data_IF_765805205061
#
_entry.id   IF_765805205061
#
_cell.length_a   1.000
_cell.length_b   1.000
_cell.length_c   1.000
_cell.angle_alpha   90.00
_cell.angle_beta   90.00
_cell.angle_gamma   90.00
#
_symmetry.space_group_name_H-M   'P 1'
#
loop_
_entity.id
_entity.type
_entity.pdbx_description
1 polymer ?
#
# COMPACT_ATOMS: atom_id res chain seq x y z
N UNK A 1 -10.54 69.90 59.28
CA UNK A 1 -10.92 68.64 58.97
C UNK A 1 -10.69 68.65 57.60
N UNK A 2 -10.23 68.06 56.59
CA UNK A 2 -10.00 67.96 55.49
C UNK A 2 -8.50 67.51 54.60
N UNK A 3 -7.86 66.89 54.99
CA UNK A 3 -7.05 66.16 54.69
C UNK A 3 -7.26 64.38 54.18
N UNK A 4 -8.15 63.89 54.98
CA UNK A 4 -9.01 62.69 54.61
C UNK A 4 -9.42 62.82 53.41
N UNK A 5 -10.03 63.76 52.65
CA UNK A 5 -10.91 63.54 51.98
C UNK A 5 -10.22 63.61 50.08
N UNK A 6 -8.66 64.73 50.53
CA UNK A 6 -7.55 64.32 49.57
C UNK A 6 -6.88 62.80 49.20
N UNK A 7 -6.51 62.39 50.57
CA UNK A 7 -6.08 61.19 50.41
C UNK A 7 -7.29 59.88 49.65
N UNK A 8 -8.30 59.83 49.93
CA UNK A 8 -9.29 58.88 49.19
C UNK A 8 -9.73 59.14 47.89
N UNK A 9 -9.21 60.68 47.35
CA UNK A 9 -9.51 61.29 46.08
C UNK A 9 -8.45 60.35 45.17
N UNK A 10 -7.24 60.74 46.10
CA UNK A 10 -6.43 60.17 45.15
C UNK A 10 -6.12 58.68 45.53
N UNK A 11 -6.38 58.19 46.36
CA UNK A 11 -6.24 56.59 46.10
C UNK A 11 -7.32 55.73 45.23
N UNK A 12 -8.80 57.02 45.21
CA UNK A 12 -9.92 56.30 43.88
C UNK A 12 -9.29 57.21 42.34
N UNK A 13 -8.18 57.83 41.96
CA UNK A 13 -7.67 58.16 41.12
C UNK A 13 -6.78 56.75 40.20
N UNK A 14 -5.85 56.33 41.70
CA UNK A 14 -5.28 55.28 41.55
C UNK A 14 -5.52 54.44 41.12
N UNK A 15 -6.58 53.57 41.97
CA UNK A 15 -6.91 52.04 41.53
C UNK A 15 -7.26 51.98 40.08
N UNK A 16 -8.08 53.13 39.46
CA UNK A 16 -8.09 52.64 37.87
C UNK A 16 -6.85 52.69 36.82
N UNK A 17 -6.37 53.47 37.37
CA UNK A 17 -5.08 53.29 36.54
C UNK A 17 -4.13 52.60 36.89
N UNK A 18 -3.99 51.56 38.03
CA UNK A 18 -3.25 50.74 38.39
C UNK A 18 -4.19 49.09 37.64
N UNK A 19 -5.02 49.30 37.58
CA UNK A 19 -5.90 48.49 36.91
C UNK A 19 -5.74 48.44 35.68
N UNK A 20 -5.77 49.67 34.74
CA UNK A 20 -5.45 49.95 33.35
C UNK A 20 -3.96 49.20 32.93
N UNK A 21 -3.21 49.30 33.94
CA UNK A 21 -1.47 48.76 33.71
C UNK A 21 -1.64 47.81 33.55
N UNK A 22 -2.25 46.76 34.80
CA UNK A 22 -2.16 45.27 34.72
C UNK A 22 -3.34 44.88 33.50
N UNK A 23 -4.58 45.19 33.07
CA UNK A 23 -4.88 45.03 32.13
C UNK A 23 -4.07 45.10 31.14
N UNK A 24 -3.20 46.19 30.76
CA UNK A 24 -2.42 46.70 29.53
C UNK A 24 -1.45 45.34 29.65
N UNK A 25 -0.97 45.00 30.68
CA UNK A 25 0.60 44.06 30.96
C UNK A 25 0.15 42.86 30.39
N UNK A 26 -1.32 42.20 31.41
CA UNK A 26 -2.14 41.19 30.57
C UNK A 26 -2.29 40.48 29.35
N UNK A 27 -2.60 41.92 28.47
CA UNK A 27 -2.69 41.88 27.12
C UNK A 27 -1.73 41.44 26.49
N UNK A 28 -0.66 42.25 26.87
CA UNK A 28 0.78 41.82 26.40
C UNK A 28 1.30 40.60 26.35
N UNK A 29 1.19 39.99 27.63
CA UNK A 29 1.64 38.37 27.89
C UNK A 29 0.75 37.87 27.25
N UNK A 30 -0.14 37.82 27.17
CA UNK A 30 -0.95 36.93 26.09
C UNK A 30 -0.97 36.69 24.49
N UNK A 31 0.02 37.84 24.36
CA UNK A 31 0.71 37.68 22.67
C UNK A 31 2.23 36.59 22.93
N UNK A 32 2.44 36.08 23.92
CA UNK A 32 3.25 34.94 23.66
C UNK A 32 2.65 33.61 22.89
N UNK A 33 3.58 33.47 22.01
CA UNK A 33 3.10 31.94 20.80
C UNK A 33 4.16 30.95 20.90
N UNK A 34 4.49 29.67 21.03
CA UNK A 34 5.34 29.06 21.00
C UNK A 34 4.94 28.30 20.14
N UNK A 35 5.52 28.10 18.71
CA UNK A 35 5.45 27.12 17.37
C UNK A 35 6.06 26.21 17.32
N UNK A 36 5.64 25.31 17.39
CA UNK A 36 6.65 23.87 17.37
C UNK A 36 7.57 23.67 16.13
N UNK A 37 8.65 22.90 15.87
CA UNK A 37 9.51 23.00 14.44
C UNK A 37 9.10 22.11 13.41
N UNK A 38 7.96 21.16 13.54
CA UNK A 38 6.79 20.75 12.44
C UNK A 38 5.76 22.10 11.89
N UNK A 39 5.90 22.56 12.45
CA UNK A 39 4.95 24.34 11.77
C UNK A 39 5.13 25.20 11.35
N UNK A 40 4.88 25.80 10.33
CA UNK A 40 5.50 27.36 10.16
C UNK A 40 3.88 28.44 10.28
N UNK A 41 4.36 29.38 11.00
CA UNK A 41 3.52 30.37 11.28
C UNK A 41 3.38 31.68 10.57
N UNK A 42 2.26 31.98 9.61
CA UNK A 42 1.84 33.14 8.49
C UNK A 42 1.51 34.49 9.53
N UNK A 43 2.60 35.47 9.35
CA UNK A 43 2.35 36.38 10.60
C UNK A 43 1.10 37.53 9.65
N UNK A 44 0.13 38.04 9.90
CA UNK A 44 -0.52 38.90 9.58
C UNK A 44 -0.67 40.06 10.49
N UNK A 45 -0.69 41.28 10.05
CA UNK A 45 -1.08 42.87 10.75
C UNK A 45 -1.73 43.43 9.77
N UNK A 46 -2.93 43.67 10.48
CA UNK A 46 -4.20 44.68 10.38
C UNK A 46 -4.65 43.80 8.43
N UNK A 47 -4.39 42.63 8.74
CA UNK A 47 -4.93 41.57 7.05
C UNK A 47 -3.87 41.67 6.33
N UNK A 48 -2.46 42.57 6.39
CA UNK A 48 -1.59 41.80 5.39
C UNK A 48 -0.58 40.91 5.87
N UNK A 49 -0.10 40.42 4.61
CA UNK A 49 0.87 39.36 5.32
C UNK A 49 2.33 40.08 5.59
N UNK A 50 3.04 39.48 6.25
CA UNK A 50 4.17 40.40 6.78
C UNK A 50 5.39 39.25 6.41
N UNK A 51 5.41 38.11 7.56
CA UNK A 51 6.51 37.28 7.24
C UNK A 51 6.49 35.76 7.43
N UNK A 52 6.74 34.77 7.14
CA UNK A 52 6.51 33.61 8.19
C UNK A 52 7.85 33.61 9.28
N UNK A 53 6.89 33.18 10.36
CA UNK A 53 7.73 32.89 11.69
C UNK A 53 8.53 31.64 11.66
N UNK A 54 9.85 31.68 11.68
CA UNK A 54 10.58 30.51 12.30
C UNK A 54 9.89 29.73 13.55
N UNK A 55 10.13 28.80 13.80
CA UNK A 55 9.90 27.88 14.89
C UNK A 55 10.59 28.45 16.51
N UNK A 56 10.32 28.50 17.65
CA UNK A 56 10.89 28.77 18.63
C UNK A 56 9.69 29.72 19.40
N UNK A 57 10.29 30.32 20.33
CA UNK A 57 9.27 31.43 21.15
C UNK A 57 9.30 32.55 20.38
N UNK A 58 8.23 33.25 20.22
CA UNK A 58 7.78 34.02 19.11
C UNK A 58 6.72 35.57 20.22
N UNK A 59 7.03 36.26 20.09
CA UNK A 59 5.39 37.46 20.54
C UNK A 59 5.27 38.14 19.38
N UNK A 60 4.19 37.81 19.76
CA UNK A 60 2.98 39.06 18.99
C UNK A 60 2.16 39.72 19.39
N UNK A 61 1.69 41.01 19.10
CA UNK A 61 0.94 42.01 19.39
C UNK A 61 -0.53 41.12 19.67
N UNK A 62 -1.34 41.07 20.69
CA UNK A 62 -2.71 40.81 20.28
C UNK A 62 -3.41 41.89 19.79
N UNK A 63 -4.70 41.66 19.14
CA UNK A 63 -5.59 42.55 18.51
C UNK A 63 -4.78 43.12 17.28
N UNK A 64 -3.62 43.48 16.85
CA UNK A 64 -3.52 43.97 15.70
C UNK A 64 -2.54 43.05 14.95
N UNK A 65 -2.16 41.96 14.86
CA UNK A 65 -1.19 40.72 14.73
C UNK A 65 -2.00 39.35 15.05
N UNK A 66 -2.07 38.70 13.60
CA UNK A 66 -2.99 37.25 13.73
C UNK A 66 -1.57 36.61 13.16
N UNK A 67 -1.95 35.36 13.55
CA UNK A 67 -1.15 33.72 12.89
C UNK A 67 -1.84 32.74 12.37
N UNK A 68 -1.81 32.88 11.35
CA UNK A 68 -2.35 31.24 10.73
C UNK A 68 -0.84 30.63 10.89
N UNK A 69 -0.90 29.11 11.49
CA UNK A 69 -0.26 28.23 11.52
C UNK A 69 -0.76 26.65 10.61
N UNK A 70 0.34 26.14 10.12
CA UNK A 70 0.75 25.57 8.69
C UNK A 70 1.52 23.89 9.85
N UNK A 71 0.95 23.62 9.37
CA UNK A 71 2.06 21.64 9.71
C UNK A 71 2.72 21.42 7.79
N UNK A 72 4.04 21.16 8.25
CA UNK A 72 4.90 21.21 6.99
C UNK A 72 5.37 19.76 6.77
N UNK A 73 4.95 18.46 7.99
CA UNK A 73 4.71 17.54 7.77
C UNK A 73 3.90 16.80 6.40
N UNK A 74 4.16 15.56 6.14
CA UNK A 74 3.44 14.30 5.01
C UNK A 74 1.63 14.83 5.69
N UNK A 75 0.48 15.09 4.78
CA UNK A 75 -0.45 14.72 5.50
C UNK A 75 -1.05 14.33 4.18
N UNK A 76 -2.31 13.79 4.65
CA UNK A 76 -2.90 12.44 4.33
C UNK A 76 -4.55 12.29 3.89
N UNK A 77 -4.53 12.66 2.60
CA UNK A 77 -5.93 12.85 2.92
C UNK A 77 -6.73 11.57 2.31
N UNK A 78 -7.80 11.25 2.19
CA UNK A 78 -8.59 10.08 1.76
C UNK A 78 -9.61 11.00 0.78
N UNK A 79 -9.77 9.96 -0.44
CA UNK A 79 -10.35 11.01 -1.60
C UNK A 79 -12.02 9.82 -1.43
N UNK A 80 -13.02 10.12 -1.42
CA UNK A 80 -14.17 9.95 -1.53
C UNK A 80 -14.63 9.02 -2.98
N UNK A 81 -15.08 7.86 -2.53
CA UNK A 81 -15.23 6.77 -3.71
C UNK A 81 -15.86 7.84 -4.86
N UNK A 82 -15.61 7.45 -5.90
CA UNK A 82 -16.14 8.22 -7.25
C UNK A 82 -16.69 7.00 -7.87
N UNK A 83 -17.97 6.77 -8.88
CA UNK A 83 -18.40 6.25 -9.41
C UNK A 83 -17.72 6.57 -11.06
N UNK A 84 -17.10 5.58 -11.73
CA UNK A 84 -16.66 6.13 -13.01
C UNK A 84 -16.60 4.47 -14.00
N UNK A 85 -16.83 5.01 -15.37
CA UNK A 85 -17.05 4.14 -16.47
C UNK A 85 -15.27 3.81 -17.20
N UNK A 86 -14.67 2.85 -17.31
CA UNK A 86 -13.20 2.42 -17.60
C UNK A 86 -13.41 2.47 -19.25
N UNK A 87 -12.35 2.39 -19.75
CA UNK A 87 -12.39 2.23 -21.35
C UNK A 87 -13.24 0.88 -21.85
N UNK A 88 -12.91 0.15 -21.37
CA UNK A 88 -14.03 -1.45 -21.66
C UNK A 88 -15.17 -1.29 -21.04
N UNK A 89 -16.13 -0.10 -20.88
CA UNK A 89 -17.21 0.35 -20.68
C UNK A 89 -17.54 -0.56 -19.29
N UNK A 90 -16.88 -0.65 -18.26
CA UNK A 90 -17.34 -1.62 -17.12
C UNK A 90 -16.99 -0.48 -16.26
N UNK A 91 -18.28 -0.57 -15.51
CA UNK A 91 -18.56 0.52 -14.20
C UNK A 91 -18.04 0.01 -12.82
N UNK A 92 -16.94 0.80 -12.15
CA UNK A 92 -16.64 0.37 -11.13
C UNK A 92 -16.50 1.90 -10.17
N UNK A 93 -16.62 1.88 -8.93
CA UNK A 93 -16.00 2.72 -7.66
C UNK A 93 -14.63 2.77 -7.16
N UNK A 94 -14.10 4.19 -7.44
CA UNK A 94 -12.71 3.81 -7.21
C UNK A 94 -12.66 5.30 -5.99
N UNK A 95 -11.94 4.59 -5.01
CA UNK A 95 -11.01 5.64 -4.01
C UNK A 95 -9.61 5.49 -3.68
N UNK A 96 -9.21 6.79 -2.90
CA UNK A 96 -7.48 6.53 -2.99
C UNK A 96 -6.88 7.29 -1.83
N UNK A 97 -6.07 7.70 -1.67
CA UNK A 97 -5.32 8.24 -0.77
C UNK A 97 -4.41 9.05 -1.30
N UNK A 98 -4.26 10.51 -1.26
CA UNK A 98 -3.19 11.50 -1.42
C UNK A 98 -2.00 11.70 -0.39
N UNK A 99 -0.97 11.73 -0.12
CA UNK A 99 0.22 12.25 0.17
C UNK A 99 1.21 13.44 0.15
N UNK A 100 0.51 14.60 1.04
CA UNK A 100 1.35 15.93 0.25
C UNK A 100 2.08 16.89 1.49
N UNK A 101 2.77 16.96 0.98
CA UNK A 101 3.15 17.99 2.46
C UNK A 101 3.47 19.65 1.61
N UNK A 102 3.17 20.57 2.61
CA UNK A 102 3.58 22.03 2.11
C UNK A 102 5.12 22.23 1.90
N UNK A 103 5.35 22.65 1.10
CA UNK A 103 6.74 22.97 0.59
C UNK A 103 6.58 24.94 0.87
N UNK A 104 5.93 25.49 0.51
CA UNK A 104 5.95 27.52 0.73
C UNK A 104 4.59 27.41 1.13
N UNK A 105 4.56 27.50 2.45
CA UNK A 105 3.44 28.07 3.56
C UNK A 105 2.70 29.34 3.17
N UNK A 106 3.69 30.01 2.68
CA UNK A 106 3.19 30.85 2.18
C UNK A 106 1.97 31.29 0.87
N UNK A 107 2.35 30.91 -0.10
CA UNK A 107 1.47 30.27 -1.03
C UNK A 107 0.86 29.56 -0.81
N UNK A 108 0.58 28.23 0.02
CA UNK A 108 -0.32 27.54 0.28
C UNK A 108 -1.82 28.35 1.12
N UNK A 109 -1.49 29.65 1.39
CA UNK A 109 -2.34 29.99 2.77
C UNK A 109 -3.00 31.43 1.83
N UNK A 110 -2.09 32.33 0.75
CA UNK A 110 -2.60 33.05 0.43
C UNK A 110 -3.21 32.77 -1.05
N UNK A 111 -2.70 31.74 -1.33
CA UNK A 111 -3.23 31.69 -3.30
C UNK A 111 -4.44 30.32 -2.83
N UNK A 112 -4.68 29.40 -2.18
CA UNK A 112 -6.06 29.31 -1.37
C UNK A 112 -6.59 29.45 -0.73
N UNK A 113 -7.87 29.07 -0.52
CA UNK A 113 -8.75 28.70 0.67
C UNK A 113 -8.48 27.93 1.51
N UNK A 114 -9.14 26.45 0.98
CA UNK A 114 -8.57 25.73 1.51
C UNK A 114 -7.83 24.01 0.85
N UNK A 115 -7.09 24.42 0.94
CA UNK A 115 -5.85 23.27 0.09
C UNK A 115 -6.25 22.28 0.61
N UNK A 116 -6.92 22.04 1.53
CA UNK A 116 -6.91 20.35 1.68
C UNK A 116 -8.76 20.08 0.87
N UNK A 117 -9.28 20.75 0.43
CA UNK A 117 -10.55 20.57 -0.14
C UNK A 117 -10.31 20.80 -2.05
N UNK A 118 -9.17 21.85 -2.09
CA UNK A 118 -9.09 22.07 -3.45
C UNK A 118 -8.15 20.76 -4.24
N UNK A 119 -7.29 20.18 -3.27
CA UNK A 119 -6.22 19.04 -3.54
C UNK A 119 -7.56 17.91 -3.65
N UNK A 120 -8.48 17.86 -3.01
CA UNK A 120 -9.58 16.48 -3.08
C UNK A 120 -9.84 16.74 -4.15
N UNK A 121 -10.52 17.72 -4.89
CA UNK A 121 -11.47 17.70 -5.75
C UNK A 121 -10.54 17.90 -6.72
N UNK A 122 -9.25 18.53 -6.91
CA UNK A 122 -8.44 17.90 -8.11
C UNK A 122 -7.79 16.32 -8.52
N UNK A 123 -7.90 15.82 -7.02
CA UNK A 123 -7.78 14.41 -7.27
C UNK A 123 -8.94 13.84 -7.43
N UNK A 124 -10.02 14.05 -7.18
CA UNK A 124 -11.06 13.32 -7.79
C UNK A 124 -11.46 13.31 -9.41
N UNK A 125 -11.27 14.58 -9.68
CA UNK A 125 -11.34 14.88 -10.94
C UNK A 125 -9.75 13.91 -11.96
N UNK A 126 -8.63 14.00 -11.46
CA UNK A 126 -7.51 13.30 -12.00
C UNK A 126 -8.13 11.83 -12.05
N UNK A 127 -8.24 11.42 -10.99
CA UNK A 127 -8.65 10.08 -10.84
C UNK A 127 -9.85 9.60 -12.07
N UNK A 128 -10.80 10.44 -12.16
CA UNK A 128 -11.86 10.09 -12.88
C UNK A 128 -11.53 10.31 -14.46
N UNK A 129 -10.72 10.85 -14.67
CA UNK A 129 -9.90 10.83 -15.83
C UNK A 129 -9.06 9.70 -16.20
N UNK A 130 -8.17 9.65 -15.41
CA UNK A 130 -7.11 8.52 -15.85
C UNK A 130 -7.90 6.96 -16.09
N UNK A 131 -8.74 6.83 -14.57
CA UNK A 131 -9.63 5.89 -14.89
C UNK A 131 -10.29 5.66 -16.14
N UNK A 132 -10.80 6.67 -17.03
CA UNK A 132 -12.01 6.55 -17.69
C UNK A 132 -10.98 6.45 -19.13
N UNK A 133 -10.00 6.63 -18.95
CA UNK A 133 -8.72 6.39 -20.64
C UNK A 133 -8.01 4.84 -20.31
N UNK A 134 -8.58 4.31 -19.43
CA UNK A 134 -7.46 3.31 -19.08
C UNK A 134 -8.91 2.26 -19.03
N UNK A 135 -8.19 0.37 -19.20
CA UNK A 135 -9.26 -0.47 -18.78
C UNK A 135 -9.00 -1.16 -17.83
N UNK A 136 -10.16 -1.94 -17.04
CA UNK A 136 -10.08 -2.25 -15.81
C UNK A 136 -9.29 -3.27 -15.39
N UNK A 137 -8.50 -4.25 -16.73
CA UNK A 137 -7.53 -4.80 -15.74
C UNK A 137 -6.00 -4.24 -15.56
N UNK A 138 -5.22 -2.94 -16.21
CA UNK A 138 -4.54 -2.43 -15.98
C UNK A 138 -4.80 -1.77 -15.20
N UNK A 139 -5.92 -0.97 -14.73
CA UNK A 139 -5.99 0.01 -13.21
C UNK A 139 -5.81 -1.40 -12.00
N UNK A 140 -6.48 -2.88 -12.57
CA UNK A 140 -6.11 -3.82 -11.10
C UNK A 140 -4.63 -4.01 -10.87
N UNK A 141 -4.09 -4.59 -12.15
CA UNK A 141 -2.75 -4.96 -12.58
C UNK A 141 -0.95 -3.71 -12.25
N UNK A 142 -2.04 -2.49 -12.37
CA UNK A 142 -0.91 -1.72 -12.72
C UNK A 142 -1.17 -0.21 -11.88
N UNK A 143 -1.52 -0.45 -10.64
CA UNK A 143 -1.61 -0.18 -9.59
C UNK A 143 -0.66 1.41 -9.31
N UNK A 144 0.66 1.04 -9.39
CA UNK A 144 1.65 2.00 -8.87
C UNK A 144 1.48 2.59 -10.22
N UNK A 145 1.46 2.44 -11.43
CA UNK A 145 1.85 2.79 -12.71
C UNK A 145 0.81 4.27 -12.74
N UNK A 146 -0.42 4.13 -12.30
CA UNK A 146 -1.91 4.60 -12.32
C UNK A 146 -1.34 5.70 -11.08
N UNK A 147 -1.32 5.37 -9.77
CA UNK A 147 -0.89 6.35 -9.25
C UNK A 147 0.22 7.62 -8.98
N UNK A 148 1.39 6.76 -10.32
CA UNK A 148 2.33 8.00 -10.98
C UNK A 148 1.52 8.78 -11.74
N UNK A 149 0.76 8.43 -12.74
CA UNK A 149 0.50 8.93 -14.03
C UNK A 149 -0.79 10.03 -12.87
N UNK A 150 -1.43 9.93 -12.05
CA UNK A 150 -2.42 10.51 -11.37
C UNK A 150 -1.75 11.56 -10.57
N UNK A 151 -0.40 11.29 -10.06
CA UNK A 151 0.07 11.84 -8.97
C UNK A 151 0.83 13.26 -10.25
N UNK A 152 1.11 12.74 -11.39
CA UNK A 152 1.64 13.99 -11.93
C UNK A 152 0.89 15.03 -12.63
N UNK A 153 -0.14 14.45 -12.90
CA UNK A 153 -1.46 15.61 -13.28
C UNK A 153 -1.65 16.44 -11.84
N UNK A 154 -2.33 15.84 -11.10
CA UNK A 154 -2.67 16.75 -9.65
C UNK A 154 -1.23 18.08 -9.27
N UNK A 155 0.28 17.36 -9.66
CA UNK A 155 1.41 18.19 -8.93
C UNK A 155 1.45 19.07 -9.80
N UNK A 156 1.09 19.10 -11.13
CA UNK A 156 1.49 20.55 -12.05
C UNK A 156 0.37 21.48 -11.64
N UNK A 157 -1.16 21.17 -11.25
CA UNK A 157 -1.40 22.46 -10.78
C UNK A 157 -1.47 22.84 -9.55
N UNK A 158 -1.09 21.80 -8.17
CA UNK A 158 -0.30 22.35 -6.74
C UNK A 158 0.87 22.89 -6.58
N UNK A 159 1.80 22.93 -7.48
CA UNK A 159 2.88 23.66 -7.55
C UNK A 159 2.57 24.62 -7.59
N UNK A 160 1.71 25.96 -8.34
CA UNK A 160 1.45 26.52 -8.08
C UNK A 160 1.27 27.57 -6.78
N UNK A 161 0.38 26.54 -6.07
CA UNK A 161 -0.16 26.91 -4.68
C UNK A 161 0.99 26.00 -3.57
N UNK A 162 2.20 25.90 -3.63
CA UNK A 162 3.17 25.66 -2.76
C UNK A 162 3.24 24.31 -2.51
N UNK A 163 2.43 23.26 -2.93
CA UNK A 163 2.75 22.08 -2.51
C UNK A 163 3.16 20.90 -2.91
N UNK A 164 3.31 20.04 -2.66
CA UNK A 164 4.11 18.70 -3.08
C UNK A 164 3.69 17.89 -2.94
N UNK A 165 3.07 17.30 -4.04
CA UNK A 165 2.19 15.98 -3.70
C UNK A 165 3.61 14.88 -4.05
N UNK A 166 3.53 13.86 -2.72
CA UNK A 166 4.85 12.65 -2.59
C UNK A 166 4.25 11.87 -3.14
N UNK A 167 2.85 11.42 -3.02
CA UNK A 167 2.06 10.40 -3.92
C UNK A 167 0.49 9.75 -3.66
N UNK A 168 0.05 9.36 -4.95
CA UNK A 168 -0.79 8.74 -4.65
C UNK A 168 -1.18 7.51 -4.54
N UNK A 169 -1.95 6.82 -4.42
CA UNK A 169 -2.19 5.74 -4.19
C UNK A 169 -3.67 5.28 -4.22
N UNK A 170 -4.24 4.20 -5.41
CA UNK A 170 -5.12 3.59 -5.23
C UNK A 170 -5.67 2.54 -3.75
N UNK A 171 -7.05 2.98 -3.42
CA UNK A 171 -7.39 2.65 -2.19
C UNK A 171 -7.94 1.02 -1.95
N UNK A 172 -9.13 1.34 -3.14
CA UNK A 172 -10.37 -0.02 -3.44
C UNK A 172 -10.45 0.23 -4.59
N UNK A 173 -10.89 -0.56 -5.44
CA UNK A 173 -11.69 -0.69 -6.59
C UNK A 173 -13.16 -1.57 -6.48
N UNK A 174 -14.20 -1.31 -6.36
CA UNK A 174 -15.62 -2.09 -6.14
C UNK A 174 -16.20 -2.06 -7.53
N UNK A 175 -16.46 -3.15 -7.75
CA UNK A 175 -17.25 -3.56 -8.77
C UNK A 175 -18.38 -4.64 -8.85
N UNK A 176 -19.54 -4.19 -9.95
CA UNK A 176 -20.97 -4.54 -9.25
C UNK A 176 -20.95 -5.94 -8.70
N UNK A 177 -21.41 -6.54 -8.45
CA UNK A 177 -21.90 -7.94 -7.87
C UNK A 177 -21.96 -9.04 -9.19
N UNK A 178 -22.77 -8.35 -10.09
CA UNK A 178 -22.59 -9.31 -11.25
C UNK A 178 -21.30 -9.16 -12.14
N UNK A 179 -20.36 -8.39 -12.07
CA UNK A 179 -19.22 -8.44 -12.63
C UNK A 179 -18.06 -8.87 -12.05
N UNK A 180 -18.03 -8.75 -11.13
CA UNK A 180 -17.18 -9.78 -10.06
C UNK A 180 -17.56 -10.91 -10.16
N UNK A 181 -18.55 -11.42 -10.15
CA UNK A 181 -18.75 -13.06 -10.08
C UNK A 181 -18.31 -13.58 -11.97
N UNK A 182 -18.43 -12.68 -12.36
CA UNK A 182 -18.38 -13.42 -14.11
C UNK A 182 -16.96 -13.77 -13.87
N UNK A 183 -15.89 -12.41 -13.54
CA UNK A 183 -14.88 -12.08 -13.49
C UNK A 183 -14.42 -13.44 -12.62
N UNK A 184 -14.42 -13.66 -11.60
CA UNK A 184 -14.20 -14.87 -10.63
C UNK A 184 -14.35 -16.02 -11.61
N UNK A 185 -15.51 -16.13 -12.60
CA UNK A 185 -15.44 -17.35 -13.33
C UNK A 185 -14.90 -17.53 -14.29
N UNK A 186 -14.41 -16.76 -15.02
CA UNK A 186 -13.69 -16.46 -15.71
C UNK A 186 -12.01 -17.09 -15.57
N UNK A 187 -11.91 -16.53 -14.19
CA UNK A 187 -10.21 -16.25 -13.54
C UNK A 187 -10.28 -17.73 -13.42
N UNK A 188 -11.18 -18.20 -12.62
CA UNK A 188 -11.18 -19.45 -12.63
C UNK A 188 -10.76 -20.77 -13.18
N UNK A 189 -11.87 -20.32 -14.68
CA UNK A 189 -11.98 -21.39 -15.47
C UNK A 189 -10.28 -21.31 -16.38
N UNK A 190 -9.77 -20.07 -16.94
CA UNK A 190 -8.56 -19.84 -17.18
C UNK A 190 -7.83 -20.51 -16.23
N UNK A 191 -7.66 -20.33 -15.13
CA UNK A 191 -6.66 -21.16 -14.12
C UNK A 191 -6.45 -22.10 -14.02
N UNK A 192 -7.60 -23.35 -14.41
CA UNK A 192 -8.10 -24.44 -14.52
C UNK A 192 -7.16 -25.31 -16.12
N UNK A 193 -7.91 -24.16 -16.62
CA UNK A 193 -7.35 -24.92 -18.18
C UNK A 193 -5.53 -24.19 -18.06
N UNK A 194 -5.07 -22.91 -17.38
CA UNK A 194 -3.20 -23.31 -17.58
C UNK A 194 -3.18 -24.31 -16.42
N UNK A 195 -3.64 -24.60 -15.49
CA UNK A 195 -3.19 -25.69 -14.60
C UNK A 195 -2.85 -27.15 -15.18
N UNK A 196 -4.15 -27.44 -16.32
CA UNK A 196 -4.00 -28.58 -16.53
C UNK A 196 -3.04 -28.43 -17.70
N UNK A 197 -2.18 -27.53 -18.29
CA UNK A 197 -1.18 -27.61 -19.72
C UNK A 197 -0.27 -27.81 -18.87
N UNK A 198 -0.37 -27.03 -18.01
CA UNK A 198 1.04 -27.27 -16.61
C UNK A 198 0.87 -28.41 -16.48
N UNK A 199 0.08 -29.48 -15.94
CA UNK A 199 0.36 -30.75 -15.53
C UNK A 199 0.78 -31.41 -16.23
N UNK A 200 -0.16 -31.55 -17.63
CA UNK A 200 -0.02 -32.35 -19.00
C UNK A 200 1.69 -32.47 -19.44
N UNK A 201 2.37 -31.00 -19.69
CA UNK A 201 3.40 -30.19 -19.71
C UNK A 201 4.49 -31.17 -18.84
N UNK A 202 4.20 -31.22 -17.19
CA UNK A 202 5.02 -31.74 -16.33
C UNK A 202 5.01 -33.45 -16.56
N UNK A 203 3.84 -34.31 -16.76
CA UNK A 203 3.46 -35.47 -16.95
C UNK A 203 4.48 -35.73 -18.17
N UNK A 204 4.40 -35.26 -19.51
CA UNK A 204 5.63 -35.22 -20.78
C UNK A 204 6.97 -35.69 -20.20
N UNK A 205 7.29 -34.45 -19.13
CA UNK A 205 8.18 -34.08 -18.80
C UNK A 205 8.98 -35.29 -17.67
N UNK A 206 8.13 -35.90 -17.46
CA UNK A 206 8.88 -37.15 -16.29
C UNK A 206 8.42 -38.09 -16.49
N UNK A 207 7.61 -38.12 -17.67
CA UNK A 207 7.31 -39.55 -18.65
C UNK A 207 8.95 -39.87 -19.39
N UNK A 208 9.64 -38.42 -20.09
CA UNK A 208 10.37 -38.49 -20.97
C UNK A 208 11.96 -38.79 -19.95
N UNK A 209 11.87 -38.68 -18.82
CA UNK A 209 12.95 -38.30 -17.45
C UNK A 209 12.86 -40.03 -17.35
N UNK A 210 11.96 -40.65 -16.92
CA UNK A 210 12.15 -42.23 -16.56
C UNK A 210 12.09 -42.71 -17.70
N UNK A 211 11.85 -42.21 -18.79
CA UNK A 211 12.10 -43.13 -20.04
C UNK A 211 13.87 -43.31 -20.18
N UNK A 212 14.03 -42.04 -20.58
CA UNK A 212 15.92 -41.72 -20.46
C UNK A 212 16.87 -42.73 -19.47
N UNK A 213 15.90 -42.97 -18.02
CA UNK A 213 16.69 -43.65 -16.56
C UNK A 213 16.15 -45.43 -16.66
N UNK A 214 15.31 -45.33 -17.70
CA UNK A 214 15.21 -47.07 -18.02
C UNK A 214 16.18 -47.33 -18.64
N UNK A 215 16.23 -46.75 -19.72
CA UNK A 215 17.50 -46.99 -20.70
C UNK A 215 18.53 -46.90 -20.05
N UNK A 216 18.77 -46.33 -19.43
CA UNK A 216 20.28 -46.42 -18.93
C UNK A 216 20.42 -47.70 -17.85
N UNK A 217 19.42 -47.72 -17.07
CA UNK A 217 19.09 -49.20 -16.10
C UNK A 217 19.51 -50.05 -17.15
N UNK A 218 18.51 -50.33 -18.17
CA UNK A 218 18.72 -51.39 -19.07
C UNK A 218 20.28 -51.86 -19.69
N UNK A 219 21.00 -50.96 -19.55
CA UNK A 219 22.51 -51.24 -20.18
C UNK A 219 22.88 -51.76 -19.64
N UNK A 220 23.01 -52.05 -18.14
CA UNK A 220 23.19 -52.90 -16.93
C UNK A 220 22.51 -53.79 -16.15
N UNK A 221 22.71 -55.17 -16.32
CA UNK A 221 21.85 -56.04 -15.53
C UNK A 221 21.53 -55.76 -14.07
N UNK A 222 23.22 -55.58 -13.47
CA UNK A 222 23.06 -54.91 -11.92
C UNK A 222 22.51 -53.51 -11.37
N UNK A 223 21.81 -52.98 -12.28
CA UNK A 223 21.77 -51.85 -11.83
C UNK A 223 20.11 -51.73 -11.35
N UNK A 224 19.78 -53.11 -12.24
CA UNK A 224 17.74 -53.16 -12.08
C UNK A 224 18.29 -54.08 -10.32
N UNK A 225 19.07 -54.66 -10.37
CA UNK A 225 19.49 -55.69 -8.87
C UNK A 225 19.23 -54.56 -7.69
N UNK A 226 20.00 -53.68 -8.08
CA UNK A 226 20.44 -52.61 -7.25
C UNK A 226 18.93 -52.05 -6.77
N UNK A 227 18.57 -51.48 -7.98
CA UNK A 227 17.14 -50.51 -7.52
C UNK A 227 16.08 -51.70 -6.92
N UNK A 228 15.74 -53.15 -7.07
CA UNK A 228 15.12 -54.34 -6.38
C UNK A 228 15.34 -54.17 -5.02
N UNK A 229 16.70 -54.01 -4.68
CA UNK A 229 17.03 -53.98 -3.10
C UNK A 229 16.78 -52.87 -2.59
N UNK A 230 17.10 -51.51 -3.12
CA UNK A 230 16.75 -50.26 -2.61
C UNK A 230 15.00 -50.00 -2.44
N UNK A 231 14.05 -50.83 -3.42
CA UNK A 231 12.65 -51.01 -3.47
C UNK A 231 12.24 -51.46 -2.33
N UNK A 232 13.13 -52.78 -2.10
CA UNK A 232 13.06 -53.55 -0.85
C UNK A 232 12.88 -52.81 -0.10
N UNK A 233 13.97 -52.45 0.33
CA UNK A 233 14.93 -51.67 1.59
C UNK A 233 13.92 -50.81 2.21
N UNK A 234 13.01 -50.09 1.02
CA UNK A 234 12.14 -48.41 1.43
C UNK A 234 10.75 -49.33 1.65
N UNK A 235 10.40 -50.32 0.90
CA UNK A 235 9.21 -51.24 1.38
C UNK A 235 9.63 -51.64 2.90
N UNK A 236 10.18 -52.41 3.55
CA UNK A 236 10.54 -52.65 4.73
C UNK A 236 10.83 -51.60 6.12
N UNK A 237 10.97 -50.58 5.43
CA UNK A 237 11.04 -49.01 5.99
C UNK A 237 9.52 -48.83 6.57
N UNK A 238 8.51 -48.96 5.42
CA UNK A 238 6.91 -48.42 5.67
C UNK A 238 6.42 -49.37 6.75
N UNK A 239 7.20 -50.86 7.05
CA UNK A 239 6.38 -51.26 8.43
C UNK A 239 5.01 -52.03 8.08
N UNK A 240 4.68 -52.63 6.47
CA UNK A 240 3.65 -53.26 6.22
C UNK A 240 4.24 -54.54 5.94
N UNK A 241 3.82 -55.78 6.77
CA UNK A 241 4.82 -56.96 6.76
C UNK A 241 3.78 -57.47 5.75
N UNK A 242 3.96 -58.20 4.68
CA UNK A 242 3.49 -59.20 3.92
C UNK A 242 4.67 -59.29 2.38
N UNK A 243 5.81 -59.40 1.92
CA UNK A 243 6.02 -59.12 0.83
C UNK A 243 5.97 -60.39 -0.15
N UNK A 244 5.05 -60.34 -1.18
CA UNK A 244 4.60 -61.25 -1.81
C UNK A 244 5.45 -61.38 -2.78
N UNK A 245 6.40 -62.03 -3.30
CA UNK A 245 7.57 -62.41 -4.51
C UNK A 245 6.90 -63.02 -5.75
N UNK A 246 6.47 -62.00 -6.83
CA UNK A 246 6.64 -62.22 -8.03
C UNK A 246 7.94 -63.32 -8.43
N UNK A 247 8.23 -64.34 -8.24
CA UNK A 247 9.34 -64.60 -9.33
C UNK A 247 8.93 -65.19 -11.00
N UNK A 248 9.99 -64.89 -11.94
CA UNK A 248 9.90 -65.00 -13.05
C UNK A 248 9.31 -66.77 -13.47
N UNK A 249 8.87 -66.65 -14.54
CA UNK A 249 8.26 -67.99 -15.03
C UNK A 249 9.33 -69.01 -15.59
N UNK A 250 10.58 -68.54 -16.00
CA UNK A 250 11.64 -68.75 -16.38
C UNK A 250 12.58 -69.58 -15.22
N UNK A 251 12.44 -69.49 -14.16
CA UNK A 251 13.07 -69.91 -12.85
C UNK A 251 12.44 -71.54 -13.26
N UNK A 252 11.12 -71.30 -12.51
CA UNK A 252 9.92 -72.27 -12.54
C UNK A 252 10.29 -73.31 -13.22
N UNK A 253 10.51 -73.06 -14.90
CA UNK A 253 10.69 -73.81 -15.94
C UNK A 253 11.72 -74.69 -15.89
N UNK A 254 13.00 -74.26 -14.99
CA UNK A 254 14.22 -74.63 -14.89
C UNK A 254 14.37 -75.63 -13.63
N UNK A 255 13.04 -75.57 -12.84
CA UNK A 255 12.96 -76.75 -11.39
C UNK A 255 11.92 -78.36 -12.31
N UNK A 256 11.57 -77.89 -12.97
CA UNK A 256 10.43 -78.83 -13.68
C UNK A 256 11.58 -80.27 -14.86
N UNK A 257 12.61 -80.01 -14.83
CA UNK A 257 13.48 -80.94 -15.80
C UNK A 257 14.04 -82.19 -14.92
N UNK A 258 13.30 -83.66 -15.21
CA UNK A 258 14.07 -84.28 -13.75
C UNK A 258 15.83 -84.56 -14.75
N UNK A 259 16.56 -84.50 -13.43
CA UNK A 259 17.98 -85.09 -13.41
C UNK A 259 17.66 -86.75 -14.34
N UNK A 260 17.88 -86.86 -15.55
CA UNK A 260 18.32 -88.13 -16.39
C UNK A 260 19.37 -88.49 -15.75
N UNK A 261 19.47 -89.70 -15.11
CA UNK A 261 20.45 -90.25 -14.55
C UNK A 261 21.48 -90.69 -15.73
N UNK A 262 22.67 -90.41 -15.69
CA UNK A 262 23.52 -90.62 -16.26
C UNK A 262 23.98 -92.00 -16.33
N UNK A 263 23.32 -93.43 -16.79
CA UNK A 263 25.01 -94.27 -16.74
C UNK A 263 24.68 -95.19 -18.09
N UNK A 264 26.25 -95.01 -18.69
CA UNK A 264 26.85 -95.88 -19.61
C UNK A 264 28.22 -96.18 -18.99
N UNK A 265 28.76 -97.08 -19.27
CA UNK A 265 29.70 -98.21 -18.66
C UNK A 265 30.65 -98.11 -17.91
#
# INVERSE_FOLDING_TARGET
MNWSYSANLILKCMIPSVFFVILLSLILLSGIRIIFEYKRALKFRFGKYIKILKPGFKWIIPLVETIQVVDIRVITINILSQEVMTEDNVPCSIDGVVFFRINDPEKAVLQVEEYNYAITQLSQAALRDVCGKVELDTILSKREEMGKNIKAIVEEETREWGIEIIGMKIKDIQLPENMKRMMAGQAEAERSRRSQIILALAEEQAAGKLLEAGKLIDQSPSAIKLRLYQTLSNIAAEKNSTIVFPFPEEVLSKINKPLSKDRED
#
